data_IF_110672865075
#
_entry.id   IF_110672865075
#
_cell.length_a   1.000
_cell.length_b   1.000
_cell.length_c   1.000
_cell.angle_alpha   90.00
_cell.angle_beta   90.00
_cell.angle_gamma   90.00
#
_symmetry.space_group_name_H-M   'P 1'
#
loop_
_entity.id
_entity.type
_entity.pdbx_description
1 polymer ?
#
# COMPACT_ATOMS: atom_id res chain seq x y z
N UNK A 1 37.84 20.79 -11.33
CA UNK A 1 35.56 21.13 -11.53
C UNK A 1 35.81 21.60 -12.85
N UNK A 2 35.00 19.99 -13.29
CA UNK A 2 34.98 20.09 -14.32
C UNK A 2 33.35 20.75 -14.51
N UNK A 3 33.40 21.43 -15.68
CA UNK A 3 32.00 22.27 -16.46
C UNK A 3 30.80 21.02 -16.50
N UNK A 4 29.81 20.70 -15.49
CA UNK A 4 28.94 20.31 -15.62
C UNK A 4 28.04 21.02 -16.81
N UNK A 5 28.52 20.92 -17.81
CA UNK A 5 27.50 21.17 -18.78
C UNK A 5 25.71 21.04 -18.59
N UNK A 6 24.69 21.15 -18.34
CA UNK A 6 23.37 20.89 -17.57
C UNK A 6 22.95 20.36 -18.89
N UNK A 7 23.22 19.28 -19.39
CA UNK A 7 22.75 18.72 -20.69
C UNK A 7 21.28 18.48 -20.39
N UNK A 8 20.42 19.18 -21.66
CA UNK A 8 18.89 18.76 -21.93
C UNK A 8 18.57 17.61 -21.14
N UNK A 9 17.66 17.32 -20.02
CA UNK A 9 17.10 15.55 -20.16
C UNK A 9 15.92 15.49 -21.18
N UNK A 10 16.18 15.16 -22.04
CA UNK A 10 15.62 14.80 -23.11
C UNK A 10 14.47 13.16 -22.74
N UNK A 11 13.32 13.47 -22.15
CA UNK A 11 12.36 12.42 -21.63
C UNK A 11 12.12 11.42 -22.77
N UNK A 12 11.74 12.21 -24.18
CA UNK A 12 11.83 11.32 -25.67
C UNK A 12 13.05 9.97 -25.29
N UNK A 13 14.19 10.59 -25.55
CA UNK A 13 15.48 9.86 -25.54
C UNK A 13 15.53 8.86 -24.31
N UNK A 14 15.69 9.31 -23.43
CA UNK A 14 15.08 8.23 -21.70
C UNK A 14 14.21 7.76 -22.11
N UNK A 15 13.31 7.60 -22.49
CA UNK A 15 12.05 6.70 -22.54
C UNK A 15 12.35 5.69 -23.32
N UNK A 16 12.83 6.11 -25.08
CA UNK A 16 13.53 5.03 -26.15
C UNK A 16 14.59 4.63 -25.68
N UNK A 17 15.47 4.79 -25.19
CA UNK A 17 16.86 3.66 -24.61
C UNK A 17 16.43 2.97 -23.71
N UNK A 18 16.50 1.40 -24.49
CA UNK A 18 15.89 0.39 -23.74
C UNK A 18 17.38 -0.09 -23.36
N UNK A 19 17.19 -0.08 -21.74
CA UNK A 19 18.34 -0.30 -20.70
C UNK A 19 18.35 -2.10 -20.59
N UNK A 20 18.95 -2.98 -21.46
CA UNK A 20 19.74 -3.84 -21.80
C UNK A 20 18.67 -5.16 -21.57
N UNK A 21 18.67 -5.67 -22.96
CA UNK A 21 17.45 -6.27 -23.49
C UNK A 21 18.08 -7.67 -22.74
N UNK A 22 19.75 -7.81 -23.05
CA UNK A 22 20.39 -9.17 -22.50
C UNK A 22 21.18 -8.99 -21.20
N UNK A 23 20.70 -8.45 -20.19
CA UNK A 23 21.54 -8.12 -19.40
C UNK A 23 21.28 -9.01 -17.89
N UNK A 24 22.05 -8.86 -17.00
CA UNK A 24 21.76 -9.74 -15.63
C UNK A 24 20.22 -8.55 -15.21
N UNK A 25 19.33 -9.79 -14.14
CA UNK A 25 18.51 -8.80 -13.48
C UNK A 25 18.53 -7.28 -12.98
N UNK A 26 19.64 -7.38 -12.14
CA UNK A 26 20.23 -6.17 -11.58
C UNK A 26 20.24 -5.03 -12.73
N UNK A 27 20.40 -5.55 -13.80
CA UNK A 27 21.07 -4.32 -14.85
C UNK A 27 19.80 -4.31 -15.35
N UNK A 28 18.90 -4.83 -15.73
CA UNK A 28 17.64 -5.00 -15.90
C UNK A 28 16.54 -3.85 -14.79
N UNK A 29 16.75 -4.26 -13.50
CA UNK A 29 16.32 -3.34 -12.70
C UNK A 29 16.29 -1.86 -13.19
N UNK A 30 17.71 -1.02 -13.64
CA UNK A 30 17.87 0.01 -13.53
C UNK A 30 16.31 0.95 -14.68
N UNK A 31 15.65 -0.04 -15.03
CA UNK A 31 14.56 0.42 -16.03
C UNK A 31 13.44 1.15 -14.42
N UNK A 32 13.45 0.29 -13.68
CA UNK A 32 12.66 0.81 -12.89
C UNK A 32 12.91 1.65 -11.37
N UNK A 33 12.21 2.81 -12.32
CA UNK A 33 12.40 4.28 -11.51
C UNK A 33 11.52 4.37 -10.11
N UNK A 34 11.42 3.24 -9.69
CA UNK A 34 10.40 3.38 -8.08
C UNK A 34 11.04 2.73 -6.67
N UNK A 35 10.73 3.33 -5.48
CA UNK A 35 11.40 2.98 -5.07
C UNK A 35 11.25 1.52 -4.40
N UNK A 36 12.50 0.80 -3.95
CA UNK A 36 12.76 0.11 -3.81
C UNK A 36 14.50 -0.19 -2.24
N UNK A 37 14.18 -1.66 -1.71
CA UNK A 37 15.58 -1.12 -0.41
C UNK A 37 15.11 -0.88 0.96
N UNK A 38 15.99 -0.65 1.83
CA UNK A 38 15.53 -0.04 2.70
C UNK A 38 14.86 1.37 2.41
N UNK A 39 14.49 2.00 1.61
CA UNK A 39 14.48 3.30 1.16
C UNK A 39 12.75 3.14 1.38
N UNK A 40 12.81 2.48 0.39
CA UNK A 40 11.15 1.56 -0.47
C UNK A 40 10.66 1.12 1.05
N UNK A 41 10.92 0.34 1.73
CA UNK A 41 10.62 -0.29 3.12
C UNK A 41 10.08 1.03 4.20
N UNK A 42 10.83 1.92 3.93
CA UNK A 42 10.60 3.23 5.25
C UNK A 42 9.49 4.20 4.60
N UNK A 43 9.29 4.22 3.21
CA UNK A 43 8.62 5.00 2.87
C UNK A 43 7.27 4.17 2.74
N UNK A 44 7.21 2.85 2.40
CA UNK A 44 6.00 1.96 2.94
C UNK A 44 5.23 2.14 4.30
N UNK A 45 6.10 2.37 5.45
CA UNK A 45 5.98 2.28 6.06
C UNK A 45 5.25 3.67 6.84
N UNK A 46 5.82 4.68 6.57
CA UNK A 46 5.46 6.25 6.18
C UNK A 46 3.96 6.15 5.22
N UNK A 47 3.66 5.70 4.47
CA UNK A 47 2.62 5.83 3.98
C UNK A 47 1.60 5.39 5.23
N UNK A 48 1.42 4.14 5.42
CA UNK A 48 0.66 3.33 6.29
C UNK A 48 0.54 4.49 7.89
N UNK A 49 1.43 4.66 8.36
CA UNK A 49 1.38 5.78 9.22
C UNK A 49 0.62 7.16 8.90
N UNK A 50 1.09 7.81 7.56
CA UNK A 50 0.04 8.44 7.18
C UNK A 50 -1.35 8.39 6.74
N UNK A 51 -1.65 7.60 6.66
CA UNK A 51 -2.92 6.59 6.82
C UNK A 51 -3.83 6.38 8.01
N UNK A 52 -3.17 6.27 8.61
CA UNK A 52 -3.41 5.96 10.55
C UNK A 52 -4.28 7.30 10.95
N UNK A 53 -2.49 8.13 11.06
CA UNK A 53 -3.32 10.05 11.68
C UNK A 53 -4.33 10.34 10.39
N UNK A 54 -4.71 10.21 9.78
CA UNK A 54 -5.58 10.72 8.94
C UNK A 54 -7.07 10.46 9.22
N UNK A 55 -6.70 9.06 9.12
CA UNK A 55 -7.98 8.18 9.81
C UNK A 55 -8.55 8.82 11.32
N UNK A 56 -7.38 8.95 12.02
CA UNK A 56 -7.68 9.63 13.44
C UNK A 56 -8.01 11.19 13.14
N UNK A 57 -8.33 11.84 12.52
CA UNK A 57 -8.24 12.84 11.77
C UNK A 57 -6.83 13.97 12.67
N UNK A 58 -5.89 13.43 12.75
CA UNK A 58 -4.79 14.02 13.67
C UNK A 58 -3.67 14.04 11.73
N UNK A 59 -3.17 15.61 12.06
CA UNK A 59 -1.87 15.49 11.76
C UNK A 59 -0.80 14.61 11.32
N UNK A 60 -0.50 13.66 10.41
CA UNK A 60 0.61 12.99 10.08
C UNK A 60 2.07 13.55 10.76
N UNK A 61 1.96 14.43 10.52
CA UNK A 61 3.21 15.28 10.98
C UNK A 61 3.88 16.00 12.54
N UNK A 62 2.64 15.97 12.93
CA UNK A 62 2.05 16.62 14.12
C UNK A 62 1.18 15.79 14.84
N UNK A 63 1.03 14.49 15.23
CA UNK A 63 0.13 14.37 15.85
C UNK A 63 -0.38 14.57 16.94
N UNK A 64 0.22 14.97 17.47
CA UNK A 64 -0.83 15.74 19.21
C UNK A 64 -1.88 16.98 18.28
N UNK A 65 -1.77 17.77 16.82
CA UNK A 65 -2.65 18.57 16.15
C UNK A 65 -3.77 18.13 15.77
N UNK A 66 -4.94 18.13 15.77
CA UNK A 66 -5.98 17.92 14.82
C UNK A 66 -5.73 18.59 13.51
N UNK A 67 -6.66 17.75 12.80
CA UNK A 67 -6.28 18.60 11.49
C UNK A 67 -7.79 19.36 11.00
N UNK A 68 -7.18 20.97 10.61
CA UNK A 68 -8.65 21.50 10.53
C UNK A 68 -8.94 22.08 8.89
N UNK A 69 -7.76 21.98 7.81
CA UNK A 69 -7.19 22.52 6.44
C UNK A 69 -7.93 21.57 5.54
N UNK A 70 -9.31 21.15 5.89
CA UNK A 70 -10.05 20.08 4.68
C UNK A 70 -9.30 20.30 3.19
N UNK A 71 -9.57 21.10 3.00
CA UNK A 71 -8.74 21.84 1.51
C UNK A 71 -8.09 21.70 0.93
N UNK A 72 -6.70 21.80 1.62
CA UNK A 72 -5.07 21.95 1.82
C UNK A 72 -5.03 20.33 1.76
N UNK A 73 -5.84 19.45 2.54
CA UNK A 73 -5.13 18.03 2.48
C UNK A 73 -5.82 17.26 1.21
N UNK A 74 -7.00 17.96 0.63
CA UNK A 74 -7.66 17.38 -0.73
C UNK A 74 -6.58 18.14 -1.31
N UNK A 75 -6.37 18.92 -1.63
CA UNK A 75 -5.52 19.65 -2.42
C UNK A 75 -4.13 18.61 -3.00
N UNK A 76 -3.23 18.63 -1.25
CA UNK A 76 -2.22 17.42 -1.41
C UNK A 76 -1.99 16.09 -1.90
N UNK A 77 -3.27 16.02 -1.54
CA UNK A 77 -3.74 14.39 -1.53
C UNK A 77 -3.85 14.24 -3.61
N UNK A 78 -4.53 14.86 -3.78
CA UNK A 78 -4.73 15.21 -5.64
C UNK A 78 -3.36 15.82 -6.45
N UNK A 79 -2.67 16.67 -6.00
CA UNK A 79 -1.56 16.85 -6.18
C UNK A 79 -0.44 15.66 -6.43
N UNK A 80 -0.53 15.06 -4.90
CA UNK A 80 0.17 14.06 -4.70
C UNK A 80 -0.40 12.26 -5.62
N UNK A 81 -1.28 12.48 -5.92
CA UNK A 81 -1.64 11.63 -6.45
C UNK A 81 -1.52 11.64 -8.11
N UNK A 82 -1.79 12.60 -8.96
CA UNK A 82 -1.44 12.89 -9.82
C UNK A 82 0.24 12.81 -10.11
N UNK A 83 1.12 13.40 -9.55
CA UNK A 83 2.23 12.98 -9.71
C UNK A 83 3.32 11.87 -9.48
N UNK A 84 2.26 11.43 -8.27
CA UNK A 84 2.89 9.99 -8.22
C UNK A 84 2.46 9.03 -9.34
N UNK A 85 1.26 8.54 -9.33
CA UNK A 85 0.55 8.48 -11.16
C UNK A 85 1.26 8.83 -12.03
N UNK A 86 1.72 9.82 -12.61
CA UNK A 86 2.42 10.33 -13.41
C UNK A 86 3.85 9.37 -13.69
N UNK A 87 4.51 9.65 -12.75
CA UNK A 87 5.69 9.32 -12.48
C UNK A 87 6.10 7.76 -12.52
N UNK A 88 4.93 6.75 -12.10
CA UNK A 88 4.84 5.34 -11.98
C UNK A 88 4.38 5.02 -14.13
N UNK A 89 3.69 5.60 -14.54
CA UNK A 89 3.25 5.51 -15.56
C UNK A 89 4.68 6.03 -16.76
N UNK A 90 5.36 6.64 -16.11
CA UNK A 90 6.68 6.80 -16.90
C UNK A 90 7.71 5.15 -16.78
N UNK A 91 7.66 4.71 -15.68
CA UNK A 91 8.00 3.86 -15.39
C UNK A 91 7.29 2.79 -16.01
N UNK A 92 6.18 2.58 -16.02
CA UNK A 92 5.56 1.29 -16.61
C UNK A 92 6.24 1.25 -18.13
N UNK A 93 6.47 2.57 -18.42
CA UNK A 93 5.98 2.56 -20.49
C UNK A 93 8.03 2.15 -20.37
N UNK A 94 8.97 2.64 -19.21
CA UNK A 94 10.11 2.25 -19.09
C UNK A 94 10.72 0.95 -19.25
N UNK A 95 9.77 0.19 -18.52
CA UNK A 95 10.01 -1.26 -18.27
C UNK A 95 8.88 -2.38 -18.88
N UNK A 96 8.74 -1.78 -19.94
CA UNK A 96 7.73 -2.63 -21.29
C UNK A 96 8.15 -3.75 -21.76
N UNK A 97 9.39 -3.64 -21.22
CA UNK A 97 9.94 -5.39 -22.34
C UNK A 97 9.93 -6.34 -20.95
N UNK A 98 9.68 -6.23 -19.48
CA UNK A 98 9.70 -6.98 -18.62
C UNK A 98 8.33 -6.95 -18.02
N UNK A 99 7.12 -7.68 -18.45
CA UNK A 99 6.49 -7.72 -17.49
C UNK A 99 6.27 -8.01 -15.96
N UNK A 100 7.39 -8.72 -15.53
CA UNK A 100 7.04 -8.77 -13.88
C UNK A 100 7.91 -7.20 -13.32
N UNK A 101 8.39 -6.29 -13.92
CA UNK A 101 8.38 -4.87 -13.63
C UNK A 101 7.45 -4.17 -13.94
N UNK A 102 6.48 -4.46 -15.09
CA UNK A 102 5.19 -3.34 -15.12
C UNK A 102 3.79 -4.25 -14.20
N UNK A 103 4.51 -5.18 -13.86
CA UNK A 103 2.47 -5.68 -13.19
C UNK A 103 3.64 -4.94 -11.41
N UNK A 104 4.43 -5.06 -11.49
CA UNK A 104 4.76 -4.27 -10.20
C UNK A 104 4.71 -2.58 -9.56
N UNK A 105 5.08 -2.11 -10.66
CA UNK A 105 4.67 -0.46 -11.28
C UNK A 105 3.50 -0.72 -11.11
N UNK A 106 2.35 -1.49 -11.73
CA UNK A 106 1.24 -1.22 -11.67
C UNK A 106 0.63 -1.82 -10.24
N UNK A 107 0.87 -2.56 -9.59
CA UNK A 107 0.72 -2.57 -7.80
C UNK A 107 1.14 -1.23 -7.65
N UNK A 108 2.54 -0.62 -7.74
CA UNK A 108 2.56 0.66 -6.97
C UNK A 108 1.84 1.88 -7.58
N UNK A 109 1.41 1.82 -8.62
CA UNK A 109 0.39 2.67 -9.35
C UNK A 109 -0.97 2.61 -8.33
N UNK A 110 -1.52 1.24 -8.53
CA UNK A 110 -3.40 0.85 -7.71
C UNK A 110 -2.96 0.96 -6.46
N UNK A 111 -1.82 1.10 -5.89
CA UNK A 111 -1.54 1.32 -4.30
C UNK A 111 -1.75 2.94 -4.04
N UNK A 112 -1.39 3.17 -5.16
CA UNK A 112 -0.97 5.16 -5.09
C UNK A 112 -2.59 6.01 -5.21
N UNK A 113 -3.24 4.93 -5.99
CA UNK A 113 -4.41 5.32 -6.31
C UNK A 113 -5.67 5.27 -5.12
N UNK A 114 -5.44 4.13 -4.99
CA UNK A 114 -6.23 3.62 -3.15
C UNK A 114 -5.53 4.52 -1.87
N UNK A 115 -4.81 5.04 -1.91
CA UNK A 115 -4.12 6.06 -0.31
C UNK A 115 -4.62 6.89 -0.94
N UNK A 116 -4.76 8.04 -2.52
CA UNK A 116 -5.24 8.97 -2.81
C UNK A 116 -6.62 9.27 -2.49
N UNK A 117 -7.47 8.04 -2.89
CA UNK A 117 -9.03 7.86 -2.21
C UNK A 117 -9.02 7.91 -1.05
N UNK A 118 -8.26 7.25 -0.29
CA UNK A 118 -8.59 7.23 1.11
C UNK A 118 -7.73 8.25 1.50
N UNK A 119 -7.13 8.99 1.11
CA UNK A 119 -6.54 10.43 2.08
C UNK A 119 -7.81 11.67 2.12
N UNK A 120 -8.05 11.45 0.39
CA UNK A 120 -9.68 12.54 -0.23
C UNK A 120 -10.67 12.20 1.16
N UNK A 121 -11.06 10.78 1.25
CA UNK A 121 -12.42 10.40 2.01
C UNK A 121 -11.70 10.85 3.65
N UNK A 122 -10.89 10.41 4.28
CA UNK A 122 -10.68 10.62 5.35
C UNK A 122 -10.42 12.34 5.76
N UNK A 123 -10.18 13.38 4.77
CA UNK A 123 -9.95 14.35 4.72
C UNK A 123 -11.76 15.35 4.46
N UNK A 124 -12.02 14.81 3.96
CA UNK A 124 -13.97 15.05 3.74
C UNK A 124 -14.37 14.53 4.85
N UNK A 125 -14.03 13.84 5.50
CA UNK A 125 -14.71 13.43 6.69
C UNK A 125 -13.94 14.03 7.85
N UNK A 126 -13.15 14.95 8.40
CA UNK A 126 -12.86 16.15 9.01
C UNK A 126 -14.06 16.99 8.99
N UNK A 127 -14.86 16.47 10.48
CA UNK A 127 -15.55 17.57 11.12
C UNK A 127 -15.38 19.14 11.12
N UNK A 128 -15.81 20.29 10.84
CA UNK A 128 -15.44 21.02 11.59
C UNK A 128 -15.65 21.48 12.77
N UNK A 129 -15.30 22.29 14.05
CA UNK A 129 -15.07 22.04 15.49
C UNK A 129 -16.53 23.01 15.38
N UNK A 130 -17.61 21.89 15.35
CA UNK A 130 -18.95 22.28 16.40
C UNK A 130 -18.63 22.36 17.84
N UNK A 131 -19.03 23.23 18.51
CA UNK A 131 -18.55 24.09 20.07
C UNK A 131 -18.42 22.50 21.03
N UNK A 132 -18.07 21.41 20.94
CA UNK A 132 -18.11 20.53 21.89
C UNK A 132 -17.00 20.79 23.16
N UNK A 133 -17.46 21.14 24.14
CA UNK A 133 -16.85 21.28 25.40
C UNK A 133 -16.14 20.05 26.04
N UNK A 134 -14.72 19.84 25.75
CA UNK A 134 -13.89 19.34 26.02
C UNK A 134 -14.04 18.96 27.74
N UNK A 135 -14.58 17.89 28.00
CA UNK A 135 -15.07 17.20 29.39
C UNK A 135 -13.91 15.94 29.12
N UNK A 136 -12.79 15.87 29.76
CA UNK A 136 -11.32 14.80 29.24
C UNK A 136 -11.77 13.14 29.49
N UNK A 137 -13.21 12.77 30.27
CA UNK A 137 -13.18 11.74 30.44
C UNK A 137 -13.86 10.62 29.23
N UNK A 138 -15.26 11.82 28.35
CA UNK A 138 -15.75 11.49 27.63
C UNK A 138 -15.03 11.27 26.45
N UNK A 139 -13.75 11.03 26.10
CA UNK A 139 -12.95 11.35 25.00
C UNK A 139 -12.97 9.84 24.85
N UNK A 140 -12.64 8.89 25.53
CA UNK A 140 -12.62 7.12 25.66
C UNK A 140 -13.77 6.92 25.36
N UNK A 141 -14.53 7.15 25.56
CA UNK A 141 -15.98 6.74 25.35
C UNK A 141 -16.50 6.97 23.80
N UNK A 142 -16.43 8.36 24.36
CA UNK A 142 -16.37 8.25 21.90
C UNK A 142 -15.65 7.60 21.32
N UNK A 143 -15.01 7.15 21.43
CA UNK A 143 -13.56 6.89 20.89
C UNK A 143 -14.10 5.45 20.35
N UNK A 144 -14.40 4.97 21.55
CA UNK A 144 -15.00 3.53 21.53
C UNK A 144 -16.66 3.40 20.86
N UNK A 145 -17.58 4.04 20.95
CA UNK A 145 -18.58 4.89 20.22
C UNK A 145 -18.58 4.97 18.87
N UNK A 146 -17.38 5.65 18.17
CA UNK A 146 -16.76 5.61 17.18
C UNK A 146 -16.47 4.63 16.28
N UNK A 147 -15.82 3.96 16.90
CA UNK A 147 -15.72 2.71 16.60
C UNK A 147 -16.76 1.41 16.57
N UNK A 148 -17.86 1.50 16.99
CA UNK A 148 -19.16 0.91 17.17
C UNK A 148 -19.91 1.70 15.98
N UNK A 149 -19.63 3.24 15.81
CA UNK A 149 -20.34 3.47 14.41
C UNK A 149 -19.23 3.01 13.20
N UNK A 150 -20.20 2.37 12.36
CA UNK A 150 -20.12 2.06 10.81
C UNK A 150 -19.41 3.26 10.11
N UNK A 151 -18.95 4.06 10.43
CA UNK A 151 -18.48 5.23 9.54
C UNK A 151 -17.08 4.86 9.28
N UNK A 152 -15.97 4.79 9.84
CA UNK A 152 -14.15 4.03 9.60
C UNK A 152 -14.28 3.19 8.63
N UNK A 153 -15.65 1.71 8.64
CA UNK A 153 -15.53 0.82 8.06
C UNK A 153 -15.71 1.57 5.96
N UNK A 154 -16.56 2.37 6.45
CA UNK A 154 -16.70 3.44 4.77
C UNK A 154 -15.64 3.19 4.41
N UNK A 155 -14.47 3.87 4.84
CA UNK A 155 -13.68 4.32 4.64
C UNK A 155 -12.57 3.35 4.01
N UNK A 156 -12.38 2.07 4.76
CA UNK A 156 -11.89 1.01 4.60
C UNK A 156 -11.97 -0.25 3.18
N UNK A 157 -13.49 0.25 3.02
CA UNK A 157 -13.94 -0.55 1.76
C UNK A 157 -13.40 0.25 0.66
N UNK A 158 -12.72 1.05 0.77
CA UNK A 158 -11.75 1.60 -0.60
C UNK A 158 -10.38 0.62 -0.60
N UNK A 159 -10.16 -0.20 0.30
CA UNK A 159 -9.39 -1.14 0.24
C UNK A 159 -9.61 -2.13 -0.49
N UNK A 160 -10.25 -2.58 -1.02
CA UNK A 160 -11.06 -3.31 -1.82
C UNK A 160 -10.12 -3.59 -3.05
N UNK A 161 -10.35 -2.04 -3.95
CA UNK A 161 -9.93 -1.75 -5.10
C UNK A 161 -8.00 -2.18 -5.04
N UNK A 162 -7.67 -2.33 -4.26
CA UNK A 162 -5.98 -2.88 -3.72
C UNK A 162 -6.32 -4.04 -4.11
N UNK A 163 -6.68 -5.06 -3.54
CA UNK A 163 -6.86 -6.56 -3.77
C UNK A 163 -6.28 -6.90 -5.24
N UNK A 164 -6.90 -6.24 -6.60
CA UNK A 164 -6.19 -6.56 -7.69
C UNK A 164 -4.98 -6.39 -7.87
N UNK A 165 -4.67 -4.79 -7.75
CA UNK A 165 -3.08 -4.50 -7.65
C UNK A 165 -2.16 -5.82 -6.99
N UNK A 166 -2.83 -6.07 -5.66
CA UNK A 166 -1.62 -6.93 -4.96
C UNK A 166 -1.60 -8.45 -5.45
N UNK A 167 -2.38 -8.57 -5.88
CA UNK A 167 -2.66 -10.03 -6.79
C UNK A 167 -1.74 -10.28 -8.27
N UNK A 168 -1.86 -8.77 -9.24
CA UNK A 168 -0.91 -8.66 -9.98
C UNK A 168 0.68 -8.18 -9.91
N UNK A 169 0.11 -7.68 -8.45
CA UNK A 169 2.17 -7.62 -8.39
C UNK A 169 3.12 -8.61 -7.72
N UNK A 170 2.15 -9.06 -6.77
CA UNK A 170 2.85 -10.29 -6.37
C UNK A 170 2.97 -11.97 -7.31
N UNK A 171 2.26 -11.83 -8.21
CA UNK A 171 2.50 -12.79 -9.19
C UNK A 171 4.19 -12.10 -9.94
N UNK A 172 4.23 -10.90 -10.56
CA UNK A 172 5.54 -10.65 -10.86
C UNK A 172 6.53 -10.65 -9.64
N UNK A 173 6.26 -10.58 -8.89
CA UNK A 173 7.33 -10.55 -7.78
C UNK A 173 7.36 -11.88 -7.37
N UNK A 174 6.50 -12.89 -7.34
CA UNK A 174 7.10 -14.01 -7.12
C UNK A 174 7.57 -15.34 -8.23
N UNK A 175 7.36 -14.72 -9.83
CA UNK A 175 8.27 -14.88 -11.08
C UNK A 175 9.45 -14.64 -10.36
N UNK A 176 9.98 -12.96 -10.31
CA UNK A 176 10.97 -12.81 -9.68
C UNK A 176 11.96 -14.10 -9.10
N UNK A 177 11.72 -14.11 -7.78
CA UNK A 177 12.08 -14.86 -6.61
C UNK A 177 12.20 -16.14 -7.56
N UNK A 178 11.44 -17.24 -7.66
CA UNK A 178 11.56 -18.15 -8.23
C UNK A 178 12.84 -18.73 -9.79
N UNK A 179 13.10 -16.97 -10.55
CA UNK A 179 14.36 -17.35 -11.21
C UNK A 179 15.50 -17.06 -9.80
N UNK A 180 15.18 -16.06 -9.26
CA UNK A 180 16.81 -15.60 -8.27
C UNK A 180 17.24 -16.81 -7.03
N UNK A 181 15.55 -17.06 -6.58
CA UNK A 181 16.07 -17.75 -5.24
C UNK A 181 16.83 -18.87 -5.40
N UNK A 182 17.65 -19.53 -6.35
CA UNK A 182 18.49 -20.36 -6.90
C UNK A 182 20.23 -19.85 -6.93
N UNK A 183 20.07 -18.48 -7.33
CA UNK A 183 21.72 -17.67 -7.50
C UNK A 183 21.91 -16.43 -6.32
N UNK A 184 20.86 -15.80 -5.84
CA UNK A 184 21.30 -15.25 -4.56
C UNK A 184 20.62 -15.93 -3.37
N UNK A 185 22.03 -15.69 -2.59
CA UNK A 185 21.68 -16.35 -1.00
C UNK A 185 20.79 -14.71 -0.26
N UNK A 186 20.86 -13.51 -0.38
CA UNK A 186 19.78 -12.87 0.00
C UNK A 186 18.59 -12.66 -0.60
N UNK A 187 18.22 -13.26 -1.82
CA UNK A 187 16.62 -13.40 -1.87
C UNK A 187 16.26 -14.98 -1.44
N UNK A 188 16.66 -15.84 -0.69
CA UNK A 188 16.57 -16.67 -0.47
C UNK A 188 15.85 -16.79 1.38
N UNK A 189 16.91 -16.11 2.02
CA UNK A 189 16.62 -15.32 3.18
C UNK A 189 15.66 -14.32 3.79
N UNK A 190 15.60 -13.72 3.04
CA UNK A 190 14.88 -12.79 2.74
C UNK A 190 13.34 -13.55 2.33
N UNK A 191 13.12 -14.07 1.42
CA UNK A 191 11.75 -15.23 1.36
C UNK A 191 11.70 -16.10 2.15
N UNK A 192 12.57 -16.97 2.87
CA UNK A 192 12.61 -17.96 3.98
C UNK A 192 11.65 -17.15 5.01
N UNK A 193 12.73 -15.84 5.58
CA UNK A 193 12.16 -14.90 6.74
C UNK A 193 10.82 -14.59 6.62
N UNK A 194 10.79 -13.64 5.80
CA UNK A 194 8.93 -13.31 5.25
C UNK A 194 7.64 -14.79 5.04
N UNK A 195 8.08 -15.42 4.65
CA UNK A 195 7.64 -16.91 4.48
C UNK A 195 6.75 -17.52 5.89
N UNK A 196 8.01 -17.38 6.55
CA UNK A 196 7.79 -17.89 8.39
C UNK A 196 6.60 -16.99 8.96
N UNK A 197 7.88 -15.67 9.00
CA UNK A 197 7.06 -14.77 9.93
C UNK A 197 5.44 -14.31 9.12
N UNK A 198 5.38 -13.58 8.41
CA UNK A 198 4.58 -13.16 7.38
C UNK A 198 3.46 -14.41 7.07
N UNK A 199 3.92 -15.08 6.25
CA UNK A 199 3.04 -15.56 5.01
C UNK A 199 2.62 -16.81 5.90
N UNK A 200 3.14 -17.38 6.47
CA UNK A 200 2.25 -18.68 7.57
C UNK A 200 1.49 -18.11 8.40
N UNK A 201 1.96 -17.64 9.35
CA UNK A 201 0.51 -16.61 10.16
C UNK A 201 -0.73 -16.08 9.37
N UNK A 202 -0.54 -15.57 8.24
CA UNK A 202 -1.73 -14.54 7.47
C UNK A 202 -2.58 -15.65 6.69
N UNK A 203 -1.71 -16.60 6.46
CA UNK A 203 -2.18 -17.72 5.69
C UNK A 203 -3.37 -18.63 6.88
N UNK A 204 -2.55 -18.95 7.76
CA UNK A 204 -3.05 -19.41 8.88
C UNK A 204 -4.23 -18.78 8.98
N UNK A 205 -4.46 -17.32 9.40
CA UNK A 205 -5.81 -16.80 9.76
C UNK A 205 -6.76 -16.56 8.34
N UNK A 206 -6.38 -16.20 7.62
CA UNK A 206 -7.18 -16.63 6.38
C UNK A 206 -7.76 -18.07 6.03
N UNK A 207 -6.70 -19.08 6.40
CA UNK A 207 -7.79 -20.41 6.03
C UNK A 207 -8.73 -20.26 7.38
N UNK A 208 -8.27 -20.13 8.76
CA UNK A 208 -9.24 -20.49 9.78
C UNK A 208 -10.68 -19.79 9.68
N UNK A 209 -10.68 -18.71 8.71
CA UNK A 209 -11.63 -17.04 8.45
C UNK A 209 -12.59 -18.43 7.87
N UNK A 210 -11.74 -18.53 6.40
CA UNK A 210 -12.74 -19.43 5.40
C UNK A 210 -13.33 -21.09 5.67
N UNK A 211 -12.27 -21.29 6.89
CA UNK A 211 -13.09 -22.84 7.05
C UNK A 211 -14.55 -22.13 7.99
N UNK A 212 -14.43 -21.13 9.08
CA UNK A 212 -15.37 -20.90 9.75
C UNK A 212 -16.60 -19.95 8.77
N UNK A 213 -16.13 -19.67 7.94
CA UNK A 213 -17.39 -19.08 7.21
C UNK A 213 -17.81 -20.37 6.23
N UNK A 214 -17.25 -21.30 6.08
CA UNK A 214 -17.79 -22.27 5.33
C UNK A 214 -19.02 -23.48 6.24
N UNK A 215 -18.51 -23.48 7.88
CA UNK A 215 -18.84 -24.28 8.54
C UNK A 215 -20.68 -23.73 9.00
N UNK A 216 -20.31 -22.33 9.00
CA UNK A 216 -21.57 -21.21 8.95
C UNK A 216 -22.78 -21.71 7.96
N UNK A 217 -22.11 -21.36 6.50
CA UNK A 217 -22.93 -21.63 5.52
C UNK A 217 -23.38 -23.28 5.58
N UNK A 218 -23.10 -24.10 5.69
CA UNK A 218 -23.12 -25.54 5.64
C UNK A 218 -24.09 -25.64 7.17
N UNK A 219 -23.58 -25.36 8.19
CA UNK A 219 -24.67 -25.85 9.32
C UNK A 219 -26.07 -25.30 9.77
N UNK A 220 -26.74 -24.47 8.72
CA UNK A 220 -27.91 -24.29 9.30
C UNK A 220 -29.30 -24.79 8.10
N UNK A 221 -29.36 -25.97 8.55
CA UNK A 221 -30.00 -27.01 7.66
C UNK A 221 -30.91 -27.79 9.23
N UNK A 222 -31.30 -27.49 10.12
CA UNK A 222 -31.85 -28.15 11.08
C UNK A 222 -32.71 -27.63 12.10
N UNK A 223 -33.98 -27.68 12.16
CA UNK A 223 -35.04 -27.31 13.17
C UNK A 223 -35.32 -25.66 12.95
N UNK A 224 -35.98 -25.62 12.66
CA UNK A 224 -37.28 -24.28 12.80
C UNK A 224 -38.21 -24.07 13.94
N UNK A 225 -38.51 -22.67 14.00
CA UNK A 225 -39.46 -22.81 15.46
C UNK A 225 -38.32 -21.19 16.34
N UNK A 226 -38.11 -20.52 15.58
CA UNK A 226 -38.39 -18.57 16.15
C UNK A 226 -37.60 -17.79 15.59
N UNK A 227 -38.80 -17.06 14.60
CA UNK A 227 -38.63 -16.61 12.99
C UNK A 227 -37.83 -14.70 13.17
N UNK A 228 -37.15 -14.31 14.49
CA UNK A 228 -37.12 -13.24 14.21
C UNK A 228 -36.13 -12.76 14.69
N UNK A 229 -35.37 -14.02 15.52
CA UNK A 229 -34.14 -13.71 16.22
C UNK A 229 -32.74 -14.37 15.31
N UNK A 230 -33.11 -15.09 14.34
CA UNK A 230 -32.20 -16.26 13.32
C UNK A 230 -31.69 -15.01 12.18
N UNK A 231 -32.52 -14.53 11.73
CA UNK A 231 -31.96 -13.85 10.57
C UNK A 231 -30.87 -12.33 11.10
N UNK A 232 -30.69 -12.01 12.36
CA UNK A 232 -30.04 -10.72 12.68
C UNK A 232 -28.76 -11.62 12.80
N UNK A 233 -28.49 -12.84 13.33
CA UNK A 233 -27.57 -13.59 13.59
C UNK A 233 -26.82 -13.97 12.13
N UNK A 234 -27.64 -14.40 11.17
CA UNK A 234 -27.02 -14.68 9.86
C UNK A 234 -26.20 -12.86 9.35
N UNK A 235 -26.43 -12.02 9.62
CA UNK A 235 -26.41 -10.87 9.22
C UNK A 235 -25.07 -10.40 9.46
N UNK A 236 -24.97 -10.53 11.27
CA UNK A 236 -23.44 -10.31 11.76
C UNK A 236 -22.51 -11.25 11.52
N UNK A 237 -22.89 -12.55 11.32
CA UNK A 237 -21.57 -13.56 11.04
C UNK A 237 -21.05 -13.31 10.13
N UNK A 238 -21.79 -12.93 9.01
CA UNK A 238 -21.05 -12.71 7.36
C UNK A 238 -20.36 -11.33 7.60
N UNK A 239 -20.83 -10.62 8.54
CA UNK A 239 -20.17 -9.34 8.18
C UNK A 239 -18.50 -9.51 9.35
N UNK A 240 -18.65 -10.38 10.17
CA UNK A 240 -17.51 -10.63 11.09
C UNK A 240 -16.36 -11.29 9.75
N UNK A 241 -17.20 -12.56 8.89
CA UNK A 241 -16.19 -12.99 7.93
C UNK A 241 -15.28 -11.83 6.26
N UNK A 242 -16.25 -11.37 6.40
CA UNK A 242 -15.73 -10.21 5.72
C UNK A 242 -14.80 -8.85 6.28
N UNK A 243 -15.01 -8.84 7.60
CA UNK A 243 -14.10 -7.88 8.59
C UNK A 243 -13.47 -8.17 8.77
N UNK A 244 -12.96 -9.98 9.04
CA UNK A 244 -11.69 -11.03 9.18
C UNK A 244 -11.01 -10.69 7.87
N UNK A 245 -11.66 -11.08 6.58
CA UNK A 245 -11.17 -11.13 5.37
C UNK A 245 -10.49 -10.16 5.20
N UNK A 246 -10.93 -8.68 5.39
CA UNK A 246 -10.50 -7.53 4.99
C UNK A 246 -9.21 -7.04 5.83
N UNK A 247 -9.26 -7.25 6.93
CA UNK A 247 -8.12 -6.64 7.88
C UNK A 247 -7.12 -7.91 8.15
N UNK A 248 -7.24 -8.86 7.81
CA UNK A 248 -5.89 -10.33 7.55
C UNK A 248 -5.70 -10.18 5.96
N UNK A 249 -6.51 -9.32 5.18
CA UNK A 249 -6.00 -9.08 3.41
C UNK A 249 -5.48 -7.85 3.35
N UNK A 250 -5.62 -6.73 4.20
CA UNK A 250 -5.10 -5.97 4.23
C UNK A 250 -3.49 -5.95 4.69
N UNK A 251 -3.66 -6.61 6.05
CA UNK A 251 -2.11 -6.74 6.76
C UNK A 251 -1.24 -7.34 5.78
N UNK A 252 -1.79 -8.35 5.07
CA UNK A 252 -1.07 -9.42 4.45
C UNK A 252 -0.17 -8.42 3.05
N UNK A 253 -1.23 -7.59 2.58
CA UNK A 253 -0.75 -6.53 1.54
C UNK A 253 -0.07 -5.58 2.09
N UNK A 254 0.00 -5.05 2.86
CA UNK A 254 1.18 -4.54 3.54
C UNK A 254 2.21 -4.95 3.58
N UNK A 255 2.36 -6.30 4.08
CA UNK A 255 3.90 -6.82 4.13
C UNK A 255 4.19 -7.44 3.07
N UNK A 256 3.31 -8.14 1.90
CA UNK A 256 3.75 -8.16 1.03
C UNK A 256 4.31 -6.75 0.11
N UNK A 257 4.09 -5.53 0.29
CA UNK A 257 4.53 -4.64 -0.20
C UNK A 257 5.90 -4.47 0.22
N UNK A 258 6.21 -4.47 1.62
CA UNK A 258 7.83 -4.61 2.37
C UNK A 258 8.66 -5.62 1.76
N UNK A 259 8.05 -6.75 1.41
CA UNK A 259 8.69 -8.01 0.81
C UNK A 259 8.93 -7.69 -0.01
N UNK A 260 8.37 -6.84 -1.47
CA UNK A 260 8.97 -6.14 -2.35
C UNK A 260 9.87 -5.37 -2.96
N UNK A 261 9.64 -4.66 -1.20
CA UNK A 261 10.94 -3.50 -1.37
C UNK A 261 12.22 -3.95 -1.56
N UNK A 262 12.32 -5.39 -0.24
CA UNK A 262 13.74 -5.70 0.11
C UNK A 262 14.21 -6.78 -0.85
N UNK A 263 13.11 -7.87 -1.48
CA UNK A 263 13.65 -8.49 -2.95
C UNK A 263 13.84 -7.83 -3.99
N UNK A 264 13.60 -6.32 -4.37
CA UNK A 264 13.98 -6.01 -5.34
C UNK A 264 15.60 -5.19 -4.69
N UNK A 265 15.56 -5.04 -3.56
CA UNK A 265 17.29 -4.25 -3.25
C UNK A 265 17.84 -5.50 -3.09
N UNK A 266 17.80 -6.81 -3.08
CA UNK A 266 17.77 -8.11 -3.18
C UNK A 266 18.79 -8.28 -4.41
N UNK A 267 17.70 -8.35 -5.36
CA UNK A 267 18.34 -8.45 -6.67
C UNK A 267 19.05 -7.64 -7.49
N UNK A 268 18.76 -5.93 -7.04
CA UNK A 268 19.71 -4.74 -7.45
C UNK A 268 21.13 -4.58 -6.70
N UNK A 269 21.34 -5.97 -6.00
CA UNK A 269 22.73 -5.78 -4.95
C UNK A 269 22.88 -4.54 -4.36
N UNK A 270 21.92 -3.90 -3.72
CA UNK A 270 21.49 -2.33 -2.93
C UNK A 270 20.13 -2.82 -2.25
N UNK A 271 20.67 -3.55 -1.10
CA UNK A 271 19.45 -3.54 0.11
C UNK A 271 19.23 -1.93 0.64
N UNK A 272 20.03 -0.95 0.81
CA UNK A 272 19.16 0.49 1.10
C UNK A 272 18.63 0.81 -0.09
N UNK A 273 18.89 0.56 -1.39
CA UNK A 273 17.74 0.96 -2.35
C UNK A 273 17.96 2.51 -2.68
N UNK A 274 19.34 3.15 -3.05
CA UNK A 274 19.71 4.19 -2.84
C UNK A 274 19.75 4.26 -4.90
N UNK A 275 19.34 5.01 -5.42
CA UNK A 275 19.15 4.77 -7.15
C UNK A 275 20.31 5.08 -7.35
N UNK A 276 20.69 5.11 -8.77
CA UNK A 276 22.22 5.41 -9.51
C UNK A 276 21.58 5.49 -10.68
N UNK A 277 22.47 6.84 -11.51
CA UNK A 277 22.25 7.47 -12.88
C UNK A 277 21.17 8.08 -13.04
N UNK A 278 20.49 7.42 -14.45
CA UNK A 278 19.20 8.81 -15.12
C UNK A 278 17.97 8.30 -14.35
N UNK A 279 17.52 7.52 -13.27
CA UNK A 279 16.53 7.04 -12.78
C UNK A 279 16.30 7.73 -11.37
N UNK A 280 17.61 8.45 -11.01
CA UNK A 280 17.17 9.33 -9.73
C UNK A 280 16.19 10.48 -9.84
N UNK A 281 16.23 10.99 -10.41
CA UNK A 281 15.21 12.30 -10.70
C UNK A 281 13.50 11.66 -10.60
N UNK A 282 13.12 10.61 -11.17
CA UNK A 282 12.23 9.66 -11.26
C UNK A 282 11.87 8.93 -9.87
N UNK A 283 12.67 8.78 -9.36
CA UNK A 283 12.68 7.94 -7.65
C UNK A 283 12.38 8.90 -6.91
N UNK A 284 13.41 10.20 -6.31
CA UNK A 284 13.23 11.20 -5.63
C UNK A 284 11.69 11.97 -5.69
N UNK A 285 11.30 12.38 -7.11
CA UNK A 285 10.17 12.83 -7.60
C UNK A 285 8.78 11.68 -7.22
N UNK A 286 8.97 10.80 -7.04
CA UNK A 286 7.77 9.77 -6.99
C UNK A 286 8.10 9.53 -4.79
N UNK A 287 8.99 9.53 -4.59
CA UNK A 287 9.28 9.45 -3.04
C UNK A 287 8.68 10.94 -2.37
N UNK A 288 8.96 12.48 -3.17
CA UNK A 288 8.57 13.44 -2.55
C UNK A 288 6.83 13.31 -2.73
N UNK A 289 6.40 13.09 -4.37
CA UNK A 289 5.23 13.18 -4.63
C UNK A 289 4.01 12.27 -3.67
N UNK A 290 4.43 11.00 -3.13
CA UNK A 290 3.58 10.57 -2.69
C UNK A 290 3.62 11.08 -0.82
N UNK A 291 4.71 11.00 -0.69
CA UNK A 291 4.57 12.09 0.70
C UNK A 291 3.64 13.67 0.61
N UNK A 292 3.57 13.90 -0.30
CA UNK A 292 2.74 15.62 0.08
C UNK A 292 1.42 14.84 0.89
N UNK A 293 0.79 14.09 1.18
CA UNK A 293 -0.13 14.03 2.55
C UNK A 293 0.08 13.89 3.85
N UNK A 294 1.62 13.76 3.75
CA UNK A 294 1.87 13.59 5.58
C UNK A 294 2.66 14.83 5.94
N UNK A 295 2.27 16.11 4.49
CA UNK A 295 2.29 17.69 5.57
C UNK A 295 0.66 18.32 5.20
N UNK A 296 -0.02 17.61 5.76
CA UNK A 296 -1.71 18.00 6.02
C UNK A 296 -1.38 18.65 7.30
N UNK A 297 -2.32 19.73 7.45
CA UNK A 297 -2.65 20.48 9.06
C UNK A 297 -3.68 21.09 9.07
#
# INVERSE_FOLDING_TARGET
>A
MNNTSLTHFNLNDWLHENPYRNGTLAQELQCYGLPYGGIGFASHVLTYYTIIMLSYQRSPWMPWKRNHHKWIDITLSIFGLVAAGTLTVLTILRCRNRWQFVVMATWKLVLSVTFGILSIHAATMARPKDKYQYSGLGHLESTANAIENKEYTKVLWWMLLYVPGVVAGLSGLLSLVFKEIGHNAHVKIITEVFGIVVAFPAGLVLIIGIVSMCQQCCGSRKEEVHNSSIEDLGKRTVGIGIMVFLVAGSATSVLAALYSDWILGAIAGNLVGLPSGDVAPLYWGYILAKRLPFFSF
#
